data_IF_168954397827
#
_entry.id   IF_168954397827
#
_cell.length_a   1.000
_cell.length_b   1.000
_cell.length_c   1.000
_cell.angle_alpha   90.00
_cell.angle_beta   90.00
_cell.angle_gamma   90.00
#
_symmetry.space_group_name_H-M   'P 1'
#
loop_
_entity.id
_entity.type
_entity.pdbx_description
1 polymer ?
#
# COMPACT_ATOMS: atom_id res chain seq x y z
N UNK A 1 19.15 10.41 -5.42
CA UNK A 1 17.96 8.72 -5.60
C UNK A 1 18.32 7.75 -6.45
N UNK A 2 18.39 6.65 -6.25
CA UNK A 2 18.92 6.17 -7.80
C UNK A 2 17.46 5.34 -8.06
N UNK A 3 17.39 4.99 -9.58
CA UNK A 3 16.00 4.44 -9.74
C UNK A 3 16.47 3.33 -10.86
N UNK A 4 15.72 2.08 -10.56
CA UNK A 4 15.79 1.32 -11.14
C UNK A 4 14.34 0.16 -11.78
N UNK A 5 14.27 -0.29 -12.65
CA UNK A 5 12.86 -1.24 -13.06
C UNK A 5 12.75 -0.95 -14.45
N UNK A 6 11.56 -1.78 -15.10
CA UNK A 6 11.46 -1.79 -16.18
C UNK A 6 10.94 -0.72 -16.88
N UNK A 7 10.00 0.02 -15.87
CA UNK A 7 9.15 1.58 -16.60
C UNK A 7 9.33 2.78 -15.09
N UNK A 8 9.77 3.45 -15.17
CA UNK A 8 10.02 4.79 -14.37
C UNK A 8 8.92 5.39 -15.03
N UNK A 9 7.83 5.61 -14.02
CA UNK A 9 6.91 6.35 -14.35
C UNK A 9 7.05 8.00 -14.47
N UNK A 10 6.03 8.61 -15.13
CA UNK A 10 6.48 9.91 -15.45
C UNK A 10 5.90 10.77 -14.14
N UNK A 11 5.14 10.07 -13.57
CA UNK A 11 4.64 10.45 -12.00
C UNK A 11 5.43 10.26 -11.30
N UNK A 12 6.62 10.63 -10.95
CA UNK A 12 7.53 10.11 -10.09
C UNK A 12 6.82 10.24 -8.46
N UNK A 13 7.54 9.56 -7.51
CA UNK A 13 7.83 9.27 -6.34
C UNK A 13 7.24 10.42 -5.43
N UNK A 14 7.76 11.64 -5.97
CA UNK A 14 7.72 13.19 -5.34
C UNK A 14 6.73 13.57 -5.32
N UNK A 15 5.32 13.27 -6.23
CA UNK A 15 3.85 13.27 -6.32
C UNK A 15 3.55 12.64 -5.35
N UNK A 16 3.96 11.70 -4.57
CA UNK A 16 3.18 10.74 -3.53
C UNK A 16 4.06 11.78 -2.09
N UNK A 17 4.92 12.75 -2.26
CA UNK A 17 5.48 13.62 -1.21
C UNK A 17 6.56 12.50 -0.27
N UNK A 18 7.07 11.78 -1.24
CA UNK A 18 8.29 10.96 -0.79
C UNK A 18 9.35 11.37 -1.19
N UNK A 19 10.45 11.47 -0.74
CA UNK A 19 11.97 12.27 -0.76
C UNK A 19 13.10 11.85 -0.70
N UNK A 20 14.67 12.10 -1.03
CA UNK A 20 15.49 11.55 -0.48
C UNK A 20 15.68 10.30 -0.20
N UNK A 21 15.19 9.44 -1.19
CA UNK A 21 15.17 7.93 -1.03
C UNK A 21 16.16 7.18 -1.48
N UNK A 22 16.68 6.28 -1.14
CA UNK A 22 18.71 5.67 -1.26
C UNK A 22 18.25 5.05 -2.72
N UNK A 23 17.19 4.15 -2.99
CA UNK A 23 17.01 3.60 -4.23
C UNK A 23 15.01 3.28 -4.22
N UNK A 24 14.91 3.40 -5.33
CA UNK A 24 13.37 3.45 -5.92
C UNK A 24 12.99 2.14 -6.90
N UNK A 25 12.67 1.16 -7.11
CA UNK A 25 12.89 -0.22 -8.10
C UNK A 25 11.40 -0.09 -8.29
N UNK A 26 11.02 0.03 -9.95
CA UNK A 26 9.53 0.08 -10.77
C UNK A 26 9.22 -1.05 -11.32
N UNK A 27 8.30 -1.71 -10.76
CA UNK A 27 7.41 -2.80 -11.51
C UNK A 27 8.48 -3.61 -12.28
N UNK A 28 9.04 -4.31 -11.31
CA UNK A 28 9.98 -5.18 -11.03
C UNK A 28 9.05 -6.63 -11.16
N UNK A 29 9.68 -7.51 -12.14
CA UNK A 29 8.57 -9.18 -12.68
C UNK A 29 9.23 -10.07 -11.47
N UNK A 30 8.58 -10.93 -11.33
CA UNK A 30 8.49 -11.88 -10.05
C UNK A 30 10.14 -12.56 -10.11
N UNK A 31 10.53 -12.87 -11.04
CA UNK A 31 12.07 -13.12 -11.00
C UNK A 31 13.11 -12.40 -10.24
N UNK A 32 12.95 -11.07 -10.86
CA UNK A 32 13.76 -9.88 -9.83
C UNK A 32 13.23 -9.76 -8.55
N UNK A 33 12.58 -10.05 -8.24
CA UNK A 33 12.03 -9.84 -6.72
C UNK A 33 12.14 -11.06 -5.71
N UNK A 34 11.98 -12.08 -6.62
CA UNK A 34 12.35 -13.86 -5.81
C UNK A 34 13.55 -13.74 -5.56
N UNK A 35 14.42 -12.76 -6.66
CA UNK A 35 15.96 -13.08 -6.13
C UNK A 35 16.51 -12.22 -5.07
N UNK A 36 16.03 -10.61 -5.11
CA UNK A 36 16.20 -9.57 -4.22
C UNK A 36 15.90 -10.11 -2.90
N UNK A 37 14.41 -10.75 -2.75
CA UNK A 37 13.90 -11.25 -1.54
C UNK A 37 14.95 -12.07 -0.87
N UNK A 38 15.27 -13.02 -1.12
CA UNK A 38 16.23 -14.11 -1.16
C UNK A 38 17.27 -13.55 -0.94
N UNK A 39 18.28 -13.06 -1.42
CA UNK A 39 19.60 -12.40 -0.50
C UNK A 39 19.28 -11.35 0.26
N UNK A 40 18.23 -10.76 0.44
CA UNK A 40 17.67 -9.55 1.67
C UNK A 40 17.59 -10.64 2.71
N UNK A 41 17.29 -12.25 2.43
CA UNK A 41 16.68 -12.73 3.76
C UNK A 41 14.89 -12.53 4.35
N UNK A 42 14.77 -12.47 3.52
CA UNK A 42 13.04 -11.82 3.53
C UNK A 42 12.24 -12.92 3.58
N UNK A 43 12.77 -14.25 3.31
CA UNK A 43 12.12 -15.47 3.06
C UNK A 43 12.98 -16.50 2.51
N UNK A 44 12.19 -18.24 2.42
CA UNK A 44 12.93 -19.04 1.82
C UNK A 44 12.02 -19.83 0.59
N UNK A 45 12.39 -21.30 -0.18
CA UNK A 45 12.19 -21.21 -0.82
C UNK A 45 11.80 -22.30 -0.31
N UNK A 46 10.34 -22.90 -0.62
CA UNK A 46 9.87 -24.48 -0.62
C UNK A 46 10.67 -25.49 -1.61
N UNK A 47 10.63 -26.61 -1.74
CA UNK A 47 10.94 -27.44 -2.18
C UNK A 47 10.54 -27.74 -4.10
N UNK A 48 9.41 -27.11 -3.83
CA UNK A 48 8.71 -26.89 -5.18
C UNK A 48 8.80 -25.63 -5.64
N UNK A 49 9.98 -24.65 -5.30
CA UNK A 49 10.18 -23.31 -5.93
C UNK A 49 9.46 -22.56 -5.49
N UNK A 50 8.36 -22.52 -4.51
CA UNK A 50 7.32 -21.45 -3.91
C UNK A 50 8.22 -20.38 -2.80
N UNK A 51 8.30 -18.96 -3.33
CA UNK A 51 8.63 -18.41 -1.97
C UNK A 51 7.66 -18.20 -0.71
N UNK A 52 8.44 -18.87 0.71
CA UNK A 52 8.09 -19.12 1.76
C UNK A 52 8.60 -17.39 2.27
N UNK A 53 7.61 -16.85 3.07
CA UNK A 53 8.13 -15.46 3.83
C UNK A 53 7.01 -16.21 5.12
N UNK A 54 7.54 -15.33 6.29
CA UNK A 54 7.18 -14.87 7.61
C UNK A 54 7.04 -13.55 7.98
N UNK A 55 5.17 -13.84 8.67
CA UNK A 55 4.90 -12.48 8.99
C UNK A 55 5.02 -11.63 10.32
N UNK A 56 5.82 -12.57 11.19
CA UNK A 56 6.73 -12.46 12.56
C UNK A 56 4.82 -12.40 13.23
N UNK A 57 4.58 -11.69 14.51
CA UNK A 57 3.74 -11.71 15.08
C UNK A 57 2.23 -11.26 14.58
N UNK A 58 2.22 -10.77 13.31
CA UNK A 58 0.70 -10.71 12.63
C UNK A 58 0.54 -11.66 11.57
N UNK A 59 -0.11 -12.87 11.87
CA UNK A 59 -0.13 -14.32 11.15
C UNK A 59 -1.80 -13.70 10.50
N UNK A 60 -2.48 -12.60 10.83
CA UNK A 60 -3.75 -12.26 10.23
C UNK A 60 -4.19 -10.65 10.26
N UNK A 61 -5.23 -10.71 9.94
CA UNK A 61 -5.66 -9.25 10.04
C UNK A 61 -5.54 -8.37 11.50
N UNK A 62 -5.42 -7.05 11.43
CA UNK A 62 -4.68 -5.93 12.40
C UNK A 62 -6.21 -5.15 12.51
N UNK A 63 -7.42 -6.04 12.60
CA UNK A 63 -8.27 -5.25 11.90
C UNK A 63 -9.02 -4.41 13.53
N UNK A 64 -8.44 -4.33 13.93
CA UNK A 64 -8.38 -3.11 15.43
C UNK A 64 -7.73 -2.42 15.41
N UNK A 65 -6.81 -1.88 14.65
CA UNK A 65 -5.71 -1.17 14.18
C UNK A 65 -5.52 -0.53 12.73
N UNK A 66 -7.11 -0.99 12.52
CA UNK A 66 -7.55 -0.49 10.85
C UNK A 66 -8.18 1.19 11.48
N UNK A 67 -8.33 2.56 10.73
CA UNK A 67 -8.75 3.41 10.96
C UNK A 67 -9.04 3.93 9.19
N UNK A 68 -10.05 4.95 9.59
CA UNK A 68 -10.38 5.51 8.83
C UNK A 68 -10.58 7.00 8.85
N UNK A 69 -10.20 8.33 8.01
CA UNK A 69 -10.07 9.30 8.31
C UNK A 69 -11.84 9.74 8.53
N UNK A 70 -12.08 10.61 9.48
CA UNK A 70 -13.57 11.22 9.39
C UNK A 70 -13.27 12.63 9.34
N UNK A 71 -13.83 12.89 7.64
CA UNK A 71 -13.90 14.32 7.05
C UNK A 71 -15.17 14.68 7.02
N UNK A 72 -15.17 15.85 6.58
CA UNK A 72 -16.64 16.26 6.43
C UNK A 72 -17.25 15.65 4.87
N UNK A 73 -16.62 14.89 4.40
CA UNK A 73 -17.08 13.41 3.45
C UNK A 73 -17.71 12.62 4.01
N UNK A 74 -16.46 12.00 5.24
CA UNK A 74 -16.67 10.64 5.10
C UNK A 74 -17.52 10.79 6.16
N UNK A 75 -18.15 11.24 7.19
CA UNK A 75 -18.36 11.22 8.15
C UNK A 75 -20.45 10.91 8.55
N UNK A 76 -20.56 11.19 7.04
CA UNK A 76 -22.21 10.55 6.24
C UNK A 76 -21.80 9.28 5.48
N UNK A 77 -20.66 8.80 4.90
CA UNK A 77 -20.94 8.17 3.75
C UNK A 77 -20.09 6.50 4.21
N UNK A 78 -19.54 6.58 5.36
CA UNK A 78 -18.89 5.29 6.50
C UNK A 78 -19.86 5.13 7.79
N UNK A 79 -19.68 3.66 7.07
CA UNK A 79 -20.39 2.98 8.47
C UNK A 79 -19.44 3.18 9.64
N UNK A 80 -19.82 4.22 10.47
CA UNK A 80 -18.44 4.31 11.98
C UNK A 80 -19.01 3.26 13.07
N UNK A 81 -20.52 2.49 13.13
CA UNK A 81 -19.99 1.25 13.78
C UNK A 81 -19.15 0.21 14.14
N UNK A 82 -18.59 -0.29 12.76
CA UNK A 82 -17.56 -1.28 11.95
C UNK A 82 -16.69 0.11 11.78
N UNK A 83 -16.33 0.96 11.58
CA UNK A 83 -14.91 1.27 11.16
C UNK A 83 -14.45 2.98 12.75
N UNK A 84 -13.06 2.59 12.41
CA UNK A 84 -12.91 3.26 13.07
C UNK A 84 -12.22 4.76 12.63
N UNK A 85 -12.19 5.63 14.08
CA UNK A 85 -12.04 7.27 13.00
C UNK A 85 -10.97 7.37 13.47
N UNK A 86 -10.22 7.99 12.78
CA UNK A 86 -9.05 9.09 12.61
C UNK A 86 -9.17 10.37 11.86
N UNK A 87 -8.82 11.35 12.98
CA UNK A 87 -9.18 12.90 12.59
C UNK A 87 -8.07 13.30 11.02
N UNK A 88 -8.14 13.97 10.50
CA UNK A 88 -7.97 14.52 9.12
C UNK A 88 -5.84 15.24 9.83
N UNK A 89 -6.07 15.50 10.89
CA UNK A 89 -4.83 16.38 11.50
C UNK A 89 -3.85 14.94 12.03
N UNK A 90 -4.40 13.72 12.43
CA UNK A 90 -3.80 13.15 12.65
C UNK A 90 -3.07 12.15 11.88
N UNK A 91 -3.94 11.83 10.36
CA UNK A 91 -3.12 11.60 9.56
C UNK A 91 -2.63 12.03 8.85
N UNK A 92 -2.63 13.00 8.39
CA UNK A 92 -1.36 14.33 7.97
C UNK A 92 -0.26 14.14 8.85
N UNK A 93 0.10 13.93 10.45
CA UNK A 93 0.75 14.18 11.01
C UNK A 93 1.64 12.76 10.86
N UNK A 94 0.59 11.66 10.83
CA UNK A 94 1.40 10.17 10.31
C UNK A 94 1.61 10.21 9.21
N UNK A 95 1.31 10.76 8.20
CA UNK A 95 1.46 10.64 6.63
C UNK A 95 2.73 11.62 6.93
N UNK A 96 3.00 12.84 7.68
CA UNK A 96 4.29 13.19 7.42
C UNK A 96 5.32 12.64 7.44
N UNK A 97 5.64 11.83 8.84
CA UNK A 97 6.34 10.70 9.66
C UNK A 97 6.99 9.48 9.18
N UNK A 98 5.71 9.20 8.58
CA UNK A 98 5.97 7.88 7.32
C UNK A 98 6.59 8.27 6.02
N UNK A 99 6.57 9.53 5.69
CA UNK A 99 7.40 10.01 4.84
C UNK A 99 9.00 9.94 4.86
N UNK A 100 8.95 10.52 6.15
CA UNK A 100 10.39 10.96 6.59
C UNK A 100 10.62 9.86 7.30
N UNK A 101 10.22 8.36 7.47
CA UNK A 101 10.32 7.02 7.94
C UNK A 101 11.33 6.64 6.88
N UNK A 102 10.66 6.99 5.34
CA UNK A 102 11.14 5.78 3.97
C UNK A 102 12.66 7.00 3.95
N UNK A 103 12.75 8.07 3.95
CA UNK A 103 13.98 8.71 3.60
C UNK A 103 15.44 7.88 3.97
N UNK A 104 16.42 8.02 3.39
CA UNK A 104 17.01 6.87 3.02
C UNK A 104 17.08 5.26 2.99
N UNK A 105 16.11 4.94 2.53
CA UNK A 105 14.97 3.28 2.68
C UNK A 105 15.40 3.56 1.02
N UNK A 106 15.73 1.68 0.60
CA UNK A 106 15.08 1.39 -1.01
C UNK A 106 13.81 1.13 -0.35
N UNK A 107 12.48 1.41 -1.23
CA UNK A 107 11.44 1.36 -1.86
C UNK A 107 11.09 -0.01 -3.16
N UNK A 108 10.14 -0.38 -3.21
CA UNK A 108 9.47 -0.96 -4.55
C UNK A 108 8.54 -0.39 -4.64
N UNK A 109 8.11 -0.17 -6.07
CA UNK A 109 6.92 0.21 -6.64
C UNK A 109 5.81 -0.62 -7.71
N UNK A 110 4.86 -0.82 -7.15
CA UNK A 110 4.32 -1.70 -8.28
C UNK A 110 3.18 -0.75 -8.83
N UNK A 111 2.93 -0.33 -10.05
CA UNK A 111 1.59 0.39 -10.68
C UNK A 111 0.51 -0.82 -11.08
N UNK A 112 -0.41 -1.48 -10.97
CA UNK A 112 -1.25 -2.16 -11.16
C UNK A 112 -2.60 -2.17 -10.80
N UNK A 113 -3.64 -2.66 -11.23
CA UNK A 113 -5.24 -2.44 -11.33
C UNK A 113 -5.81 -3.19 -10.74
N UNK A 114 -6.81 -2.71 -9.67
CA UNK A 114 -7.42 -2.92 -9.05
C UNK A 114 -9.04 -2.78 -9.95
N UNK A 115 -9.81 -4.54 -10.08
CA UNK A 115 -10.68 -4.49 -10.97
C UNK A 115 -10.29 -4.49 -12.49
N UNK A 116 -11.13 -5.47 -12.86
CA UNK A 116 -11.06 -5.82 -14.36
C UNK A 116 -11.54 -5.02 -15.37
N UNK A 117 -12.53 -4.27 -15.28
CA UNK A 117 -13.29 -3.53 -16.22
C UNK A 117 -12.86 -2.44 -16.23
N UNK A 118 -12.06 -1.95 -17.61
CA UNK A 118 -11.57 -0.42 -17.88
C UNK A 118 -11.86 0.32 -17.31
N UNK A 119 -13.63 0.48 -17.34
CA UNK A 119 -14.42 1.70 -17.01
C UNK A 119 -14.65 2.02 -15.22
N UNK A 120 -14.28 0.74 -14.72
CA UNK A 120 -13.98 0.44 -13.21
C UNK A 120 -13.08 0.16 -12.45
N UNK A 121 -11.74 -0.19 -13.08
CA UNK A 121 -10.66 -0.20 -12.38
C UNK A 121 -9.84 0.91 -11.82
N UNK A 122 -9.23 0.53 -10.80
CA UNK A 122 -8.68 1.60 -9.66
C UNK A 122 -6.90 1.15 -9.94
N UNK A 123 -6.75 2.50 -10.89
CA UNK A 123 -5.03 2.61 -10.98
C UNK A 123 -4.63 2.52 -9.78
N UNK A 124 -3.62 2.14 -9.29
CA UNK A 124 -3.21 1.54 -7.68
C UNK A 124 -1.36 1.42 -7.69
N UNK A 125 -0.87 2.66 -6.67
CA UNK A 125 0.44 2.60 -6.88
C UNK A 125 0.58 1.85 -5.61
N UNK A 126 1.74 0.89 -5.51
CA UNK A 126 2.06 0.42 -3.93
C UNK A 126 3.31 0.58 -4.08
N UNK A 127 3.49 1.41 -3.09
CA UNK A 127 5.17 1.23 -2.23
C UNK A 127 5.14 0.32 -1.17
N UNK A 128 6.29 -0.28 -1.37
CA UNK A 128 6.57 -1.26 -0.49
C UNK A 128 8.05 -1.44 0.11
N UNK A 129 8.51 -1.79 1.55
CA UNK A 129 9.68 -1.77 1.64
C UNK A 129 10.50 -3.16 1.84
N UNK A 130 9.61 -4.30 1.69
CA UNK A 130 9.93 -5.54 1.64
C UNK A 130 9.35 -5.77 0.16
N UNK A 131 10.66 -6.82 -0.23
CA UNK A 131 10.32 -6.97 -1.81
C UNK A 131 9.52 -8.00 -1.97
N UNK A 132 9.28 -8.94 -1.28
CA UNK A 132 8.28 -10.07 -0.85
C UNK A 132 6.36 -9.46 -0.96
N UNK A 133 6.76 -8.36 -0.38
CA UNK A 133 5.21 -7.41 -0.31
C UNK A 133 4.92 -7.06 -1.70
N UNK A 134 5.67 -6.47 -2.72
CA UNK A 134 5.79 -6.36 -3.82
C UNK A 134 5.25 -7.58 -4.62
N UNK A 135 5.76 -8.71 -4.73
CA UNK A 135 5.55 -9.82 -5.31
C UNK A 135 3.81 -10.11 -4.67
N UNK A 136 3.99 -10.58 -3.48
CA UNK A 136 2.42 -10.55 -2.94
C UNK A 136 1.29 -10.03 -3.63
N UNK A 137 1.54 -8.21 -3.92
CA UNK A 137 0.50 -7.74 -4.50
C UNK A 137 0.42 -7.80 -6.00
N UNK A 138 1.35 -7.78 -6.43
CA UNK A 138 1.55 -8.45 -8.07
C UNK A 138 0.92 -9.75 -8.39
N UNK A 139 0.73 -10.42 -7.84
CA UNK A 139 0.06 -12.03 -7.78
C UNK A 139 -1.29 -11.43 -7.81
N UNK A 140 -2.02 -10.33 -7.03
CA UNK A 140 -3.33 -10.33 -6.67
C UNK A 140 -4.19 -9.31 -7.30
N UNK A 141 -3.28 -7.88 -8.03
CA UNK A 141 -3.60 -7.27 -8.70
C UNK A 141 -3.22 -7.27 -10.04
N UNK A 142 -4.40 -6.75 -10.93
CA UNK A 142 -3.96 -6.74 -12.48
C UNK A 142 -2.61 -5.67 -13.25
N UNK A 143 -1.90 -6.58 -13.23
CA UNK A 143 -0.73 -6.19 -14.14
C UNK A 143 -0.78 -5.26 -15.19
N UNK A 144 -0.71 -3.94 -15.43
CA UNK A 144 -0.85 -3.13 -16.46
C UNK A 144 0.00 -3.43 -17.87
N UNK A 145 -0.48 -3.45 -19.00
CA UNK A 145 0.58 -3.86 -20.04
C UNK A 145 1.61 -2.65 -20.63
N UNK A 146 2.50 -3.15 -21.02
CA UNK A 146 3.97 -2.32 -21.05
C UNK A 146 3.02 -0.74 -21.77
N UNK A 147 2.47 -0.41 -22.81
CA UNK A 147 2.20 0.65 -23.68
C UNK A 147 0.88 1.14 -21.87
N UNK A 148 0.29 0.94 -21.23
CA UNK A 148 -0.53 1.42 -20.17
C UNK A 148 0.64 2.08 -18.86
N UNK A 149 1.73 1.39 -18.83
CA UNK A 149 2.34 1.77 -18.29
C UNK A 149 3.29 3.35 -18.37
N UNK A 150 3.08 3.89 -19.57
CA UNK A 150 3.29 4.92 -20.30
C UNK A 150 2.70 6.42 -19.70
N UNK A 151 1.73 6.23 -19.70
CA UNK A 151 0.51 6.96 -19.20
C UNK A 151 -0.02 6.37 -17.86
N UNK A 152 0.63 6.02 -17.02
CA UNK A 152 0.03 5.19 -15.75
C UNK A 152 -0.07 6.48 -14.60
N UNK A 153 -1.88 7.20 -14.41
CA UNK A 153 -1.92 7.68 -13.60
C UNK A 153 -2.62 6.83 -12.33
N UNK A 154 -1.86 7.36 -11.12
CA UNK A 154 -1.86 6.58 -9.71
C UNK A 154 -3.23 7.12 -8.97
N UNK A 155 -4.37 6.49 -9.65
CA UNK A 155 -5.62 7.20 -8.68
C UNK A 155 -5.72 6.78 -7.06
N UNK A 156 -4.55 6.05 -6.74
CA UNK A 156 -4.93 5.49 -5.23
C UNK A 156 -3.27 4.94 -4.92
N UNK A 157 -3.22 5.19 -3.68
CA UNK A 157 -2.01 5.43 -3.32
C UNK A 157 -2.29 4.23 -2.10
N UNK A 158 -0.92 3.32 -1.66
CA UNK A 158 -0.62 2.26 -0.60
C UNK A 158 0.66 2.70 -0.08
N UNK A 159 0.89 3.06 0.97
CA UNK A 159 2.80 3.03 1.83
C UNK A 159 3.04 2.42 2.49
N UNK A 160 3.49 0.72 2.21
CA UNK A 160 3.35 0.08 3.19
C UNK A 160 4.48 0.05 3.56
N UNK A 161 5.35 0.17 5.02
CA UNK A 161 6.63 -0.04 5.57
C UNK A 161 7.13 -0.45 6.65
N UNK A 162 6.53 -1.67 6.91
CA UNK A 162 6.03 -2.48 7.72
C UNK A 162 6.99 -2.47 8.91
N UNK A 163 8.63 -1.44 8.97
CA UNK A 163 9.09 -1.43 10.05
C UNK A 163 8.58 -0.03 10.73
N UNK A 164 7.69 1.13 10.32
CA UNK A 164 7.19 1.92 11.17
C UNK A 164 6.60 1.57 12.17
N UNK A 165 6.80 2.23 13.61
CA UNK A 165 6.20 1.76 14.30
C UNK A 165 5.26 2.90 15.12
N UNK A 166 4.06 3.05 15.00
CA UNK A 166 3.34 4.24 14.92
C UNK A 166 3.14 4.30 16.44
N UNK A 167 2.91 5.82 16.67
CA UNK A 167 3.02 6.13 18.66
C UNK A 167 1.13 6.61 18.93
N UNK A 168 0.84 5.89 19.46
CA UNK A 168 -0.65 5.71 19.68
C UNK A 168 -1.11 7.19 20.37
N UNK A 169 -0.46 7.69 21.00
CA UNK A 169 -0.66 8.90 21.55
C UNK A 169 -1.02 10.10 20.91
N UNK A 170 0.25 9.83 19.74
CA UNK A 170 0.63 10.89 18.57
C UNK A 170 -0.64 11.35 17.44
N UNK A 171 -0.74 9.77 17.00
CA UNK A 171 -1.88 9.58 16.03
C UNK A 171 -2.98 9.24 16.39
N UNK A 172 -3.46 9.30 17.75
CA UNK A 172 -4.88 8.89 18.32
C UNK A 172 -4.97 7.23 17.53
N UNK A 173 -3.52 6.35 17.49
CA UNK A 173 -4.37 5.06 17.27
C UNK A 173 -4.20 4.40 18.25
N UNK A 174 -4.63 2.94 18.26
CA UNK A 174 -4.51 1.81 19.12
C UNK A 174 -3.12 1.44 19.69
N UNK A 175 -2.26 0.58 18.76
CA UNK A 175 -1.03 0.34 19.02
C UNK A 175 0.10 0.80 18.04
N UNK A 176 0.78 0.36 18.34
CA UNK A 176 2.23 0.61 17.26
C UNK A 176 2.00 0.35 15.60
N UNK A 177 1.09 -0.95 15.24
CA UNK A 177 0.67 -1.25 14.38
C UNK A 177 -0.30 0.07 13.73
N UNK A 178 -0.38 0.03 12.78
CA UNK A 178 -1.87 1.17 12.15
C UNK A 178 -1.68 0.77 10.71
N UNK A 179 -2.91 0.80 9.72
CA UNK A 179 -3.74 0.81 8.94
C UNK A 179 -4.81 2.02 9.01
N UNK A 180 -3.98 3.14 8.14
CA UNK A 180 -4.75 4.40 8.20
C UNK A 180 -5.36 4.75 6.55
N UNK A 181 -6.55 5.06 6.71
CA UNK A 181 -6.79 4.80 5.50
C UNK A 181 -8.02 6.50 4.86
N UNK A 182 -7.30 7.31 4.25
CA UNK A 182 -7.96 8.53 3.76
C UNK A 182 -8.08 8.15 2.75
N UNK A 183 -9.83 8.41 2.37
CA UNK A 183 -10.72 7.61 0.65
C UNK A 183 -10.59 9.22 0.77
N UNK A 184 -10.69 10.12 0.64
CA UNK A 184 -10.50 11.71 0.07
C UNK A 184 -9.34 11.46 -0.87
N UNK A 185 -8.25 11.91 -0.21
CA UNK A 185 -6.96 12.06 -0.19
C UNK A 185 -6.66 10.66 -1.20
N UNK A 186 -7.61 9.46 -0.79
CA UNK A 186 -6.85 8.12 -1.79
C UNK A 186 -5.85 7.56 -1.71
N UNK A 187 -5.04 7.64 -0.08
CA UNK A 187 -3.54 7.03 0.42
C UNK A 187 -4.35 6.10 1.67
N UNK A 188 -3.42 5.06 1.55
CA UNK A 188 -3.28 4.40 2.61
C UNK A 188 -1.60 4.25 3.23
N UNK A 189 -1.86 3.91 4.23
CA UNK A 189 -0.33 3.63 5.51
C UNK A 189 -0.78 2.92 6.14
N UNK A 190 0.38 1.68 5.91
CA UNK A 190 0.17 0.74 6.91
C UNK A 190 1.62 0.69 7.22
N UNK A 191 1.71 0.54 8.86
CA UNK A 191 3.05 0.57 9.60
C UNK A 191 2.90 -0.50 10.83
N UNK A 192 3.98 -1.25 10.83
CA UNK A 192 3.73 -1.76 12.48
C UNK A 192 3.58 -3.43 12.19
N UNK A 193 3.12 -3.57 10.92
CA UNK A 193 2.55 -5.18 10.44
C UNK A 193 3.08 -5.62 9.16
N UNK A 194 3.79 -6.84 9.09
CA UNK A 194 3.97 -7.40 7.80
C UNK A 194 3.08 -8.36 7.29
N UNK A 195 2.06 -8.75 7.69
CA UNK A 195 0.81 -8.92 7.37
C UNK A 195 0.20 -8.44 5.67
N UNK A 196 0.44 -8.99 4.81
CA UNK A 196 0.34 -8.76 3.38
C UNK A 196 -0.96 -8.49 3.20
N UNK A 197 -1.85 -9.45 3.46
CA UNK A 197 -3.21 -9.27 3.49
C UNK A 197 -3.91 -7.70 3.72
N UNK A 198 -2.92 -6.86 4.41
CA UNK A 198 -3.69 -5.38 4.72
C UNK A 198 -3.42 -4.60 3.15
N UNK A 199 -2.83 -4.62 2.14
CA UNK A 199 -2.31 -4.07 0.93
C UNK A 199 -3.65 -4.59 0.40
N UNK A 200 -3.74 -5.87 0.22
CA UNK A 200 -4.44 -6.53 -0.59
C UNK A 200 -6.36 -5.73 -0.45
N UNK A 201 -6.57 -5.84 0.88
CA UNK A 201 -7.76 -5.48 1.60
C UNK A 201 -8.18 -4.12 1.73
N UNK A 202 -7.28 -3.23 1.39
CA UNK A 202 -6.98 -1.73 1.17
C UNK A 202 -7.75 -0.81 0.24
N UNK A 203 -7.27 -1.95 -1.49
CA UNK A 203 -7.59 -2.32 -2.62
C UNK A 203 -9.22 -2.55 -2.71
N UNK A 204 -9.69 -3.56 -1.94
CA UNK A 204 -10.73 -4.18 -1.39
C UNK A 204 -11.18 -2.35 -0.87
N UNK A 205 -11.41 -2.36 0.07
CA UNK A 205 -11.96 -1.24 0.72
C UNK A 205 -12.33 0.21 0.18
N UNK A 206 -11.27 0.46 -0.63
CA UNK A 206 -11.36 1.62 -1.50
C UNK A 206 -12.56 1.26 -2.50
N UNK A 207 -12.12 0.50 -3.50
CA UNK A 207 -13.29 -0.38 -4.11
C UNK A 207 -14.55 -0.32 -3.43
N UNK A 208 -14.91 -0.98 -2.30
CA UNK A 208 -16.22 -0.62 -1.59
C UNK A 208 -16.58 0.41 -1.34
N UNK A 209 -16.30 1.29 -1.28
CA UNK A 209 -16.38 2.64 -1.05
C UNK A 209 -16.82 3.64 -2.64
N UNK A 210 -16.10 3.41 -3.29
CA UNK A 210 -16.04 3.99 -4.60
C UNK A 210 -17.48 3.50 -5.43
N UNK A 211 -17.55 2.02 -5.88
CA UNK A 211 -18.11 1.43 -6.71
C UNK A 211 -19.87 1.62 -6.11
N UNK A 212 -20.53 1.81 -5.17
CA UNK A 212 -21.60 1.80 -4.67
C UNK A 212 -22.21 3.15 -5.00
N UNK A 213 -21.56 4.08 -5.03
CA UNK A 213 -21.85 5.58 -5.73
C UNK A 213 -21.72 5.40 -7.14
N UNK A 214 -21.25 4.46 -7.70
CA UNK A 214 -21.45 4.55 -9.38
C UNK A 214 -22.43 3.43 -9.55
N UNK A 215 -23.21 2.83 -8.45
CA UNK A 215 -24.60 1.70 -8.58
C UNK A 215 -23.76 0.31 -8.99
N UNK A 216 -22.63 0.36 -8.85
CA UNK A 216 -21.81 -1.03 -9.53
C UNK A 216 -21.88 -1.98 -7.77
N UNK A 217 -22.10 -3.02 -7.46
CA UNK A 217 -22.06 -3.82 -6.76
C UNK A 217 -20.52 -4.56 -6.64
N UNK A 218 -19.95 -3.75 -5.24
CA UNK A 218 -18.99 -4.79 -4.86
C UNK A 218 -18.52 -6.42 -4.13
N UNK A 219 -18.26 -7.14 -4.45
CA UNK A 219 -18.18 -8.43 -4.03
C UNK A 219 -16.69 -9.28 -3.90
#
# INVERSE_FOLDING_TARGET
MKQTGRHISKNGVENQGLKNLAQVNWNLKPAALYEIALKRGEGELSSGGAFVSRTGEHTGRSAQDKFVVKDDTTKDTVWWDNAKAMTPEQFDLLHADMLAHAEGKELFVQDLFGGADPTHRLPTRVFTELCWHSLFIQNLLIEPKPEELDDFDPKFTIINLPSFRADPEKYGCRTETVIACNFIKRIVLIGGTSYAGETKKSVFSMLNYELPGKKVMPM
#
